data_IF_652396396347
#
_entry.id   IF_652396396347
#
_cell.length_a   1.000
_cell.length_b   1.000
_cell.length_c   1.000
_cell.angle_alpha   90.00
_cell.angle_beta   90.00
_cell.angle_gamma   90.00
#
_symmetry.space_group_name_H-M   'P 1'
#
loop_
_entity.id
_entity.type
_entity.pdbx_description
1 polymer ?
#
# COMPACT_ATOMS: atom_id res chain seq x y z
N UNK A 1 -13.95 5.20 -7.10
CA UNK A 1 -13.33 6.48 -6.69
C UNK A 1 -11.97 6.69 -7.34
N UNK A 2 -11.06 7.46 -6.74
CA UNK A 2 -9.79 7.87 -7.35
C UNK A 2 -8.72 6.75 -7.37
N UNK A 3 -8.91 5.77 -8.27
CA UNK A 3 -8.04 4.60 -8.43
C UNK A 3 -8.33 3.45 -7.46
N UNK A 4 -9.34 3.57 -6.60
CA UNK A 4 -9.80 2.54 -5.64
C UNK A 4 -11.22 2.80 -5.12
N UNK A 5 -11.69 2.00 -4.16
CA UNK A 5 -13.13 1.88 -3.80
C UNK A 5 -13.49 1.99 -2.30
N UNK A 6 -12.51 2.13 -1.39
CA UNK A 6 -12.72 2.52 0.03
C UNK A 6 -11.64 3.49 0.52
N UNK A 7 -11.89 4.29 1.57
CA UNK A 7 -10.91 5.25 2.10
C UNK A 7 -9.59 4.61 2.55
N UNK A 8 -9.62 3.39 3.11
CA UNK A 8 -8.43 2.64 3.55
C UNK A 8 -7.57 2.24 2.34
N UNK A 9 -8.19 1.72 1.28
CA UNK A 9 -7.51 1.35 0.04
C UNK A 9 -6.98 2.57 -0.72
N UNK A 10 -7.74 3.67 -0.75
CA UNK A 10 -7.30 4.96 -1.29
C UNK A 10 -6.07 5.51 -0.57
N UNK A 11 -6.06 5.51 0.77
CA UNK A 11 -4.94 5.93 1.61
C UNK A 11 -3.66 5.14 1.31
N UNK A 12 -3.75 3.80 1.19
CA UNK A 12 -2.66 2.94 0.72
C UNK A 12 -2.22 3.31 -0.71
N UNK A 13 -3.17 3.37 -1.66
CA UNK A 13 -2.94 3.66 -3.08
C UNK A 13 -2.14 4.95 -3.29
N UNK A 14 -2.59 6.04 -2.67
CA UNK A 14 -1.92 7.35 -2.70
C UNK A 14 -0.42 7.29 -2.33
N UNK A 15 -0.08 6.60 -1.24
CA UNK A 15 1.29 6.50 -0.74
C UNK A 15 2.11 5.54 -1.61
N UNK A 16 1.52 4.42 -2.07
CA UNK A 16 2.12 3.53 -3.08
C UNK A 16 2.50 4.29 -4.36
N UNK A 17 1.62 5.11 -4.95
CA UNK A 17 1.96 5.88 -6.15
C UNK A 17 2.97 7.00 -5.90
N UNK A 18 3.02 7.53 -4.68
CA UNK A 18 3.99 8.56 -4.29
C UNK A 18 5.41 7.99 -4.14
N UNK A 19 5.54 6.81 -3.53
CA UNK A 19 6.84 6.15 -3.28
C UNK A 19 7.44 5.54 -4.55
N UNK A 20 6.60 4.88 -5.37
CA UNK A 20 7.02 4.22 -6.62
C UNK A 20 7.25 5.20 -7.78
N UNK A 21 6.73 6.42 -7.69
CA UNK A 21 6.84 7.45 -8.74
C UNK A 21 5.99 7.19 -9.99
N UNK A 22 5.01 6.28 -9.89
CA UNK A 22 4.10 5.89 -10.99
C UNK A 22 2.74 5.42 -10.45
N UNK A 23 1.73 5.36 -11.31
CA UNK A 23 0.34 5.01 -10.96
C UNK A 23 -0.29 4.07 -12.01
N UNK A 24 0.53 3.15 -12.54
CA UNK A 24 0.17 2.16 -13.55
C UNK A 24 -0.21 0.82 -12.91
N UNK A 25 -1.12 0.83 -11.92
CA UNK A 25 -1.49 -0.34 -11.13
C UNK A 25 -2.91 -0.29 -10.55
N UNK A 26 -3.40 -1.46 -10.12
CA UNK A 26 -4.67 -1.68 -9.41
C UNK A 26 -4.49 -2.39 -8.06
N UNK A 27 -5.60 -2.64 -7.37
CA UNK A 27 -5.61 -3.06 -5.95
C UNK A 27 -5.08 -4.47 -5.68
N UNK A 28 -5.02 -5.33 -6.71
CA UNK A 28 -4.56 -6.73 -6.63
C UNK A 28 -3.11 -6.92 -7.12
N UNK A 29 -2.37 -5.84 -7.41
CA UNK A 29 -1.02 -5.91 -7.98
C UNK A 29 0.07 -5.91 -6.88
N UNK A 30 0.96 -6.90 -6.92
CA UNK A 30 2.04 -7.10 -5.92
C UNK A 30 3.03 -5.93 -5.87
N UNK A 31 3.22 -5.34 -4.69
CA UNK A 31 4.06 -4.17 -4.44
C UNK A 31 5.50 -4.32 -4.96
N UNK A 32 6.12 -5.47 -4.67
CA UNK A 32 7.49 -5.80 -5.06
C UNK A 32 7.65 -5.99 -6.58
N UNK A 33 6.60 -6.49 -7.26
CA UNK A 33 6.52 -6.54 -8.73
C UNK A 33 6.30 -5.15 -9.38
N UNK A 34 5.62 -4.24 -8.68
CA UNK A 34 5.44 -2.83 -9.08
C UNK A 34 6.70 -1.95 -8.87
N UNK A 35 7.76 -2.50 -8.24
CA UNK A 35 9.05 -1.83 -8.00
C UNK A 35 9.41 -1.60 -6.53
N UNK A 36 8.55 -1.99 -5.59
CA UNK A 36 8.79 -1.92 -4.15
C UNK A 36 9.97 -2.74 -3.63
N UNK A 37 10.41 -2.46 -2.40
CA UNK A 37 11.47 -3.14 -1.65
C UNK A 37 11.44 -2.65 -0.18
N UNK A 38 12.36 -3.08 0.67
CA UNK A 38 12.41 -2.69 2.09
C UNK A 38 12.47 -1.17 2.32
N UNK A 39 13.34 -0.47 1.57
CA UNK A 39 13.45 1.00 1.64
C UNK A 39 12.15 1.69 1.21
N UNK A 40 11.48 1.23 0.14
CA UNK A 40 10.15 1.77 -0.25
C UNK A 40 9.07 1.42 0.77
N UNK A 41 9.12 0.23 1.38
CA UNK A 41 8.23 -0.18 2.48
C UNK A 41 8.38 0.73 3.71
N UNK A 42 9.60 1.04 4.14
CA UNK A 42 9.90 2.03 5.20
C UNK A 42 9.21 3.37 4.91
N UNK A 43 9.41 3.92 3.70
CA UNK A 43 8.80 5.19 3.26
C UNK A 43 7.28 5.19 3.31
N UNK A 44 6.61 4.11 2.88
CA UNK A 44 5.16 3.96 3.02
C UNK A 44 4.74 3.93 4.48
N UNK A 45 5.34 3.05 5.29
CA UNK A 45 5.02 2.90 6.71
C UNK A 45 5.17 4.23 7.50
N UNK A 46 6.22 4.99 7.24
CA UNK A 46 6.46 6.31 7.82
C UNK A 46 5.36 7.32 7.45
N UNK A 47 4.95 7.35 6.17
CA UNK A 47 3.90 8.23 5.62
C UNK A 47 2.48 7.87 6.09
N UNK A 48 2.16 6.57 6.16
CA UNK A 48 0.88 6.08 6.70
C UNK A 48 0.76 6.30 8.21
N UNK A 49 1.86 6.11 8.95
CA UNK A 49 1.89 5.97 10.41
C UNK A 49 1.28 4.64 10.90
N UNK A 50 0.93 4.52 12.19
CA UNK A 50 0.23 3.37 12.75
C UNK A 50 -1.13 3.12 12.05
N UNK A 51 -1.57 1.85 11.88
CA UNK A 51 -0.94 0.63 12.42
C UNK A 51 0.16 0.01 11.52
N UNK A 52 0.34 0.52 10.30
CA UNK A 52 1.18 -0.08 9.25
C UNK A 52 2.68 -0.18 9.62
N UNK A 53 3.30 -1.32 9.28
CA UNK A 53 4.74 -1.56 9.37
C UNK A 53 5.28 -2.28 8.13
N UNK A 54 6.58 -2.16 7.87
CA UNK A 54 7.36 -2.80 6.78
C UNK A 54 7.03 -4.29 6.59
N UNK A 55 6.92 -5.04 7.68
CA UNK A 55 6.75 -6.50 7.69
C UNK A 55 5.32 -6.91 7.32
N UNK A 56 4.35 -6.03 7.60
CA UNK A 56 2.98 -6.16 7.15
C UNK A 56 2.87 -6.11 5.62
N UNK A 57 3.74 -5.35 4.94
CA UNK A 57 3.77 -5.26 3.47
C UNK A 57 4.29 -6.56 2.84
N UNK A 58 5.34 -7.17 3.41
CA UNK A 58 5.83 -8.49 3.00
C UNK A 58 4.79 -9.61 3.24
N UNK A 59 4.04 -9.56 4.34
CA UNK A 59 2.91 -10.46 4.62
C UNK A 59 1.71 -10.22 3.70
N UNK A 60 1.42 -8.96 3.36
CA UNK A 60 0.25 -8.50 2.61
C UNK A 60 0.68 -7.56 1.46
N UNK A 61 1.12 -8.08 0.31
CA UNK A 61 1.80 -7.28 -0.73
C UNK A 61 0.87 -6.58 -1.72
N UNK A 62 -0.44 -6.46 -1.44
CA UNK A 62 -1.41 -5.76 -2.30
C UNK A 62 -2.25 -4.77 -1.49
N UNK A 63 -2.79 -3.75 -2.15
CA UNK A 63 -3.75 -2.79 -1.56
C UNK A 63 -4.91 -3.53 -0.88
N UNK A 64 -5.53 -4.47 -1.61
CA UNK A 64 -6.61 -5.33 -1.11
C UNK A 64 -6.23 -6.04 0.20
N UNK A 65 -5.09 -6.75 0.22
CA UNK A 65 -4.62 -7.49 1.39
C UNK A 65 -4.28 -6.60 2.59
N UNK A 66 -3.62 -5.46 2.39
CA UNK A 66 -3.31 -4.52 3.47
C UNK A 66 -4.56 -3.85 4.04
N UNK A 67 -5.53 -3.48 3.21
CA UNK A 67 -6.79 -2.95 3.70
C UNK A 67 -7.53 -3.96 4.60
N UNK A 68 -7.59 -5.24 4.21
CA UNK A 68 -8.11 -6.33 5.04
C UNK A 68 -7.35 -6.48 6.37
N UNK A 69 -6.01 -6.46 6.34
CA UNK A 69 -5.14 -6.54 7.53
C UNK A 69 -5.31 -5.38 8.51
N UNK A 70 -5.18 -4.13 8.04
CA UNK A 70 -5.24 -2.91 8.84
C UNK A 70 -6.63 -2.63 9.46
N UNK A 71 -7.70 -3.16 8.87
CA UNK A 71 -9.07 -3.00 9.35
C UNK A 71 -9.39 -3.79 10.66
N UNK A 72 -8.57 -4.80 11.00
CA UNK A 72 -8.73 -5.66 12.18
C UNK A 72 -8.50 -4.91 13.50
#
# INVERSE_FOLDING_TARGET
GPGSRTPVELRLTEIFRDVLGHDAFGVLDDFFELGGDXFKAIRIAAKYGPPLEVTDIYDHPTIEALAAHLAR
#
